data_IF_206767968864
#
_entry.id   IF_206767968864
#
_cell.length_a   1.000
_cell.length_b   1.000
_cell.length_c   1.000
_cell.angle_alpha   90.00
_cell.angle_beta   90.00
_cell.angle_gamma   90.00
#
_symmetry.space_group_name_H-M   'P 1'
#
loop_
_entity.id
_entity.type
_entity.pdbx_description
1 polymer ?
#
# COMPACT_ATOMS: atom_id res chain seq x y z
N UNK A 1 -2.94 11.14 -51.71
CA UNK A 1 -2.37 10.57 -49.77
C UNK A 1 -1.90 9.15 -49.81
N UNK A 2 -1.14 9.14 -49.39
CA UNK A 2 -0.63 7.60 -49.92
C UNK A 2 -0.87 6.73 -48.87
N UNK A 3 -1.36 5.68 -49.09
CA UNK A 3 -1.64 4.60 -48.54
C UNK A 3 -1.03 4.24 -47.46
N UNK A 4 0.63 4.17 -48.01
CA UNK A 4 1.61 4.62 -46.58
C UNK A 4 1.35 5.30 -45.01
N UNK A 5 0.59 6.60 -45.59
CA UNK A 5 0.55 7.41 -44.47
C UNK A 5 -0.95 7.07 -43.64
N UNK A 6 -1.83 6.46 -44.22
CA UNK A 6 -3.02 5.33 -43.45
C UNK A 6 -2.74 5.01 -43.18
N UNK A 7 -1.76 3.99 -43.31
CA UNK A 7 -1.16 2.16 -42.45
C UNK A 7 -0.21 3.37 -41.53
N UNK A 8 0.60 3.88 -41.31
CA UNK A 8 1.51 4.96 -39.96
C UNK A 8 0.07 5.36 -38.97
N UNK A 9 -0.62 6.19 -39.56
CA UNK A 9 -1.66 6.83 -39.27
C UNK A 9 -2.52 5.66 -37.92
N UNK A 10 -3.02 4.13 -38.46
CA UNK A 10 -3.85 3.21 -37.89
C UNK A 10 -2.31 2.67 -36.62
N UNK A 11 -0.86 2.43 -37.34
CA UNK A 11 -0.38 1.70 -36.17
C UNK A 11 -0.12 2.59 -35.05
N UNK A 12 -0.28 3.77 -35.16
CA UNK A 12 -0.54 5.35 -33.71
C UNK A 12 -1.15 4.92 -33.24
N UNK A 13 -2.62 4.54 -33.58
CA UNK A 13 -3.75 4.64 -33.31
C UNK A 13 -3.86 3.21 -32.44
N UNK A 14 -3.51 2.15 -33.05
CA UNK A 14 -3.42 0.69 -32.70
C UNK A 14 -2.21 0.82 -31.01
N UNK A 15 -1.53 1.31 -31.22
CA UNK A 15 -0.35 1.42 -29.98
C UNK A 15 -1.40 2.39 -29.38
N UNK A 16 -1.92 3.40 -29.57
CA UNK A 16 -2.67 4.55 -28.32
C UNK A 16 -4.27 3.78 -28.00
N UNK A 17 -4.57 2.52 -28.31
CA UNK A 17 -5.01 1.30 -27.18
C UNK A 17 -4.28 1.05 -26.15
N UNK A 18 -4.30 2.75 -25.23
CA UNK A 18 -3.29 2.36 -24.54
C UNK A 18 -3.37 0.86 -23.34
N UNK A 19 -2.29 0.65 -22.66
CA UNK A 19 -2.40 -0.57 -22.02
C UNK A 19 -3.59 -0.24 -20.77
N UNK A 20 -4.50 -1.05 -20.85
CA UNK A 20 -5.64 -0.45 -19.62
C UNK A 20 -4.72 -1.35 -18.44
N UNK A 21 -3.69 -0.71 -17.76
CA UNK A 21 -3.27 -1.20 -16.51
C UNK A 21 -4.21 -0.86 -15.84
N UNK A 22 -4.83 -2.41 -15.15
CA UNK A 22 -5.60 -2.17 -14.56
C UNK A 22 -5.33 -1.96 -13.04
N UNK A 23 -5.23 -0.83 -12.65
CA UNK A 23 -4.46 -0.30 -11.08
C UNK A 23 -5.21 -1.00 -10.42
N UNK A 24 -4.49 -1.48 -8.95
CA UNK A 24 -5.73 -1.98 -7.90
C UNK A 24 -6.08 -0.67 -7.17
N UNK A 25 -7.16 -0.32 -6.27
CA UNK A 25 -6.98 0.91 -5.54
C UNK A 25 -6.78 0.01 -4.11
N UNK A 26 -5.98 1.00 -2.91
CA UNK A 26 -6.26 0.10 -1.84
C UNK A 26 -7.08 1.95 -1.37
N UNK A 27 -8.16 1.10 -0.28
CA UNK A 27 -8.54 2.56 0.31
C UNK A 27 -7.83 2.63 1.71
N UNK A 28 -6.76 3.34 2.51
CA UNK A 28 -6.08 2.90 3.17
C UNK A 28 -6.78 3.76 4.55
N UNK A 29 -7.75 3.47 5.10
CA UNK A 29 -8.40 3.70 6.50
C UNK A 29 -7.88 3.96 7.87
N UNK A 30 -7.37 4.77 8.83
CA UNK A 30 -7.18 5.13 9.72
C UNK A 30 -8.20 4.85 11.00
N UNK A 31 -8.81 3.86 11.27
CA UNK A 31 -9.91 3.83 12.16
C UNK A 31 -9.17 3.76 14.23
N UNK A 32 -8.05 4.18 14.12
CA UNK A 32 -7.61 4.42 15.28
C UNK A 32 -8.11 5.50 16.16
N UNK A 33 -8.16 5.33 17.48
CA UNK A 33 -8.33 6.27 17.72
C UNK A 33 -7.36 7.95 18.01
N UNK A 34 -6.29 7.51 17.12
CA UNK A 34 -5.12 8.39 17.73
C UNK A 34 -4.42 8.59 15.78
N UNK A 35 -3.30 8.95 15.62
CA UNK A 35 -2.83 10.08 14.52
C UNK A 35 -2.09 8.59 14.08
N UNK A 36 -2.01 8.26 12.78
CA UNK A 36 -1.00 7.31 12.20
C UNK A 36 -0.18 7.79 11.36
N UNK A 37 0.78 7.47 10.28
CA UNK A 37 1.39 7.70 9.29
C UNK A 37 1.52 6.74 9.12
N UNK A 38 0.70 6.93 7.86
CA UNK A 38 0.12 5.15 6.74
C UNK A 38 1.77 5.24 5.99
N UNK A 39 2.14 4.24 5.25
CA UNK A 39 3.18 3.74 4.65
C UNK A 39 2.86 3.01 3.69
N UNK A 40 3.66 2.95 2.23
CA UNK A 40 3.26 2.12 1.11
C UNK A 40 4.63 2.18 0.24
N UNK A 41 4.83 0.83 0.30
CA UNK A 41 5.88 0.46 -0.83
C UNK A 41 5.66 -0.33 -1.89
N UNK A 42 5.19 -0.08 -3.48
CA UNK A 42 5.35 1.71 -3.47
C UNK A 42 3.26 2.07 -3.06
N UNK A 43 4.04 3.81 -3.16
CA UNK A 43 3.27 4.73 -2.78
C UNK A 43 3.54 5.77 -2.02
N UNK A 44 4.47 5.81 -0.81
CA UNK A 44 4.87 6.77 -0.32
C UNK A 44 4.17 7.04 1.04
N UNK A 45 3.64 7.74 1.34
CA UNK A 45 3.36 8.01 2.85
C UNK A 45 2.41 9.09 3.35
N UNK A 46 1.47 8.75 4.45
CA UNK A 46 0.94 9.96 4.69
C UNK A 46 0.28 9.67 5.88
N UNK A 47 0.29 10.91 6.69
CA UNK A 47 -0.47 11.15 7.72
C UNK A 47 -1.94 11.15 7.97
N UNK A 48 -3.03 10.37 8.67
CA UNK A 48 -4.09 10.28 8.68
C UNK A 48 -4.38 10.29 10.46
N UNK A 49 -5.66 11.29 10.47
CA UNK A 49 -6.10 11.71 11.78
C UNK A 49 -7.54 10.52 11.78
N UNK A 50 -7.82 10.44 12.92
CA UNK A 50 -8.45 9.54 13.08
C UNK A 50 -9.80 9.55 12.16
N UNK A 51 -10.18 8.75 11.48
CA UNK A 51 -11.29 8.48 10.41
C UNK A 51 -11.03 9.03 8.92
N UNK A 52 -9.59 9.66 8.58
CA UNK A 52 -9.24 9.56 7.61
C UNK A 52 -8.96 8.51 6.89
N UNK A 53 -8.62 8.76 5.62
CA UNK A 53 -8.81 7.51 4.44
C UNK A 53 -7.09 8.09 3.28
N UNK A 54 -6.76 7.45 3.11
CA UNK A 54 -6.01 7.75 1.77
C UNK A 54 -6.23 6.50 0.57
N UNK A 55 -6.84 6.76 -0.35
CA UNK A 55 -7.01 6.53 -1.55
C UNK A 55 -5.64 5.74 -1.92
N UNK A 56 -4.44 5.00 -2.75
CA UNK A 56 -3.64 4.59 -3.28
C UNK A 56 -4.15 3.56 -4.40
N UNK A 57 -3.64 4.28 -5.51
CA UNK A 57 -3.16 3.49 -6.68
C UNK A 57 -2.48 2.69 -7.08
N UNK A 58 -2.26 1.17 -7.04
CA UNK A 58 -1.11 0.32 -7.61
C UNK A 58 -1.18 -0.39 -8.71
N UNK A 59 -0.38 -0.39 -9.36
CA UNK A 59 -0.35 -0.67 -10.81
C UNK A 59 -0.35 -2.38 -10.60
N UNK A 60 -1.04 -2.95 -11.67
CA UNK A 60 -1.12 -4.23 -11.75
C UNK A 60 0.23 -4.74 -11.94
N UNK A 61 0.84 -5.90 -11.47
CA UNK A 61 2.10 -6.49 -12.01
C UNK A 61 3.16 -6.07 -10.42
N UNK A 62 2.24 -5.43 -9.53
CA UNK A 62 3.55 -5.39 -8.92
C UNK A 62 3.50 -6.29 -7.78
N UNK A 63 5.40 -6.55 -7.64
CA UNK A 63 5.50 -7.06 -6.37
C UNK A 63 6.04 -6.89 -5.31
N UNK A 64 5.99 -7.41 -3.69
CA UNK A 64 6.24 -7.78 -2.65
C UNK A 64 6.07 -5.92 -2.42
N UNK A 65 4.47 -5.58 -2.42
CA UNK A 65 4.21 -4.40 -2.15
C UNK A 65 3.96 -4.17 -0.72
N UNK A 66 4.24 -3.73 -0.33
CA UNK A 66 3.69 -3.36 1.52
C UNK A 66 3.09 -2.21 1.82
N UNK A 67 2.16 -2.25 2.92
CA UNK A 67 1.32 -1.22 3.69
C UNK A 67 1.43 -1.68 5.11
N UNK A 68 1.71 -0.34 5.48
CA UNK A 68 1.50 -0.15 6.96
C UNK A 68 1.42 1.16 7.36
N UNK A 69 0.98 1.22 9.28
CA UNK A 69 1.06 2.14 9.91
C UNK A 69 2.17 2.10 10.45
N UNK A 70 2.64 3.88 11.04
CA UNK A 70 4.17 4.04 11.59
C UNK A 70 3.11 4.37 12.75
N UNK A 71 3.58 4.95 13.71
CA UNK A 71 2.92 5.88 14.83
C UNK A 71 4.64 6.17 15.95
N UNK A 72 4.00 7.68 16.48
CA UNK A 72 4.69 8.61 17.15
C UNK A 72 5.42 9.52 16.56
N UNK A 73 5.23 9.98 14.79
CA UNK A 73 6.46 10.06 14.47
C UNK A 73 6.12 12.01 14.67
N UNK A 74 7.16 12.07 14.16
CA UNK A 74 7.38 13.85 14.00
C UNK A 74 8.48 14.44 12.77
N UNK A 75 7.68 14.77 11.52
CA UNK A 75 8.05 15.18 10.69
C UNK A 75 8.20 17.06 10.45
N UNK A 76 9.61 17.45 9.75
CA UNK A 76 9.56 18.71 9.45
C UNK A 76 9.23 19.10 8.06
N UNK A 77 8.68 20.48 7.76
CA UNK A 77 8.33 20.90 6.54
C UNK A 77 8.80 20.22 5.30
N UNK A 78 9.88 19.68 5.37
CA UNK A 78 10.22 18.81 4.05
C UNK A 78 9.94 17.42 4.27
N UNK A 79 9.36 17.07 5.35
CA UNK A 79 8.81 15.45 5.32
C UNK A 79 10.14 14.89 5.77
N UNK A 80 11.04 15.20 6.47
CA UNK A 80 12.12 14.64 7.58
C UNK A 80 12.01 14.55 8.86
N UNK A 81 12.60 13.45 9.77
CA UNK A 81 11.78 13.16 11.00
C UNK A 81 12.28 11.40 11.10
N UNK A 82 11.74 11.52 12.07
CA UNK A 82 11.33 10.07 12.44
C UNK A 82 10.04 9.48 12.90
N UNK A 83 9.62 8.37 13.09
CA UNK A 83 9.01 7.20 13.97
C UNK A 83 9.17 6.74 15.10
N UNK A 84 8.22 6.41 15.85
CA UNK A 84 8.83 5.17 17.27
C UNK A 84 8.83 4.05 16.35
N UNK A 85 7.74 3.44 15.39
CA UNK A 85 7.10 2.31 14.83
C UNK A 85 7.54 2.37 13.36
N UNK A 86 7.88 2.04 12.62
CA UNK A 86 7.70 1.48 10.93
C UNK A 86 8.14 2.30 10.29
N UNK A 87 9.25 3.43 11.13
CA UNK A 87 10.13 4.45 10.04
C UNK A 87 11.07 4.04 9.11
N UNK A 88 10.83 4.73 8.05
CA UNK A 88 11.02 4.09 6.57
C UNK A 88 12.63 4.98 5.99
N UNK A 89 13.62 5.44 6.80
CA UNK A 89 14.64 5.89 6.54
C UNK A 89 14.26 7.28 6.93
N UNK A 90 13.63 8.06 8.26
CA UNK A 90 13.11 9.11 8.43
C UNK A 90 12.62 9.93 7.51
N UNK A 91 11.53 9.72 6.75
CA UNK A 91 11.06 9.75 5.53
C UNK A 91 9.64 9.75 5.63
N UNK A 92 8.94 10.94 5.56
CA UNK A 92 7.13 11.05 5.40
C UNK A 92 7.05 10.48 4.29
N UNK A 93 7.73 10.25 2.70
CA UNK A 93 7.38 9.56 1.42
C UNK A 93 8.31 8.34 1.67
N UNK A 94 7.51 7.17 2.14
CA UNK A 94 8.21 6.27 2.49
C UNK A 94 9.20 5.39 1.05
N UNK A 95 10.43 5.09 0.63
CA UNK A 95 11.26 4.78 -0.66
C UNK A 95 11.66 3.51 -0.46
N UNK A 96 11.64 2.46 0.99
CA UNK A 96 11.67 1.42 1.44
C UNK A 96 10.98 1.28 2.24
N UNK A 97 11.24 -0.50 2.99
CA UNK A 97 10.52 -0.83 4.07
C UNK A 97 10.60 -0.29 5.25
N UNK A 98 9.83 -0.39 6.37
CA UNK A 98 9.85 0.03 7.57
C UNK A 98 10.71 -0.88 8.51
N UNK A 99 11.40 0.14 9.62
CA UNK A 99 12.01 -0.52 10.88
C UNK A 99 10.78 -1.31 11.23
N UNK A 100 10.78 -2.53 11.59
CA UNK A 100 9.81 -3.39 12.94
C UNK A 100 9.99 -2.69 14.57
N UNK A 101 9.36 -2.68 14.87
CA UNK A 101 8.09 -3.76 14.90
C UNK A 101 7.01 -2.85 13.76
N UNK A 102 6.29 -3.09 13.16
CA UNK A 102 5.44 -2.84 11.90
C UNK A 102 4.27 -4.28 11.87
N UNK A 103 2.90 -4.10 11.87
CA UNK A 103 2.12 -4.97 11.05
C UNK A 103 1.94 -4.62 9.81
N UNK A 104 2.02 -5.78 8.95
CA UNK A 104 2.33 -5.78 7.48
C UNK A 104 0.91 -5.97 6.96
N UNK A 105 0.36 -5.16 5.63
CA UNK A 105 -0.40 -5.63 4.85
C UNK A 105 0.56 -6.19 3.54
N UNK A 106 1.03 -7.38 3.11
CA UNK A 106 1.83 -7.92 1.96
C UNK A 106 0.75 -8.20 0.86
N UNK A 107 1.16 -7.80 -0.48
CA UNK A 107 0.60 -8.02 -1.88
C UNK A 107 1.22 -8.10 -2.81
N UNK A 108 1.18 -9.03 -3.76
CA UNK A 108 1.68 -9.03 -5.36
C UNK A 108 0.07 -8.84 -6.14
N UNK A 109 -0.13 -8.35 -7.14
CA UNK A 109 -1.17 -7.75 -7.84
C UNK A 109 -0.69 -8.96 -9.38
N UNK A 110 -1.93 -9.19 -10.06
CA UNK A 110 -1.78 -9.82 -11.63
C UNK A 110 -0.70 -10.78 -11.34
N UNK A 111 -0.79 -11.59 -10.52
CA UNK A 111 0.71 -12.62 -10.54
C UNK A 111 -0.08 -14.23 -11.15
N UNK A 112 0.54 -15.16 -10.64
CA UNK A 112 0.25 -16.20 -10.95
C UNK A 112 -1.58 -16.80 -11.43
N UNK A 113 -2.08 -17.15 -12.91
CA UNK A 113 -3.23 -17.10 -13.42
C UNK A 113 -4.00 -15.70 -12.96
N UNK A 114 -3.32 -14.57 -13.15
CA UNK A 114 -4.08 -13.46 -12.88
C UNK A 114 -4.44 -13.09 -11.77
N UNK A 115 -4.38 -14.19 -10.50
CA UNK A 115 -4.46 -13.55 -9.01
C UNK A 115 -3.74 -12.75 -8.35
N UNK A 116 -4.37 -12.12 -7.62
CA UNK A 116 -3.31 -10.89 -6.45
C UNK A 116 -3.54 -12.18 -5.21
N UNK A 117 -2.41 -12.01 -4.75
CA UNK A 117 -1.80 -12.52 -3.69
C UNK A 117 -1.45 -11.53 -2.29
N UNK A 118 -2.37 -11.53 -1.29
CA UNK A 118 -2.04 -10.68 -0.46
C UNK A 118 -2.42 -11.91 1.15
N UNK A 119 -1.46 -11.39 1.98
CA UNK A 119 -1.16 -11.61 3.26
C UNK A 119 -1.47 -10.72 4.49
N UNK A 120 -1.43 -10.87 5.45
CA UNK A 120 -0.75 -10.09 7.03
C UNK A 120 0.50 -10.16 7.61
N UNK A 121 1.14 -10.15 7.91
CA UNK A 121 2.57 -10.60 8.27
C UNK A 121 2.76 -9.80 9.65
N UNK A 122 3.29 -10.85 10.88
CA UNK A 122 3.88 -10.45 11.72
C UNK A 122 4.85 -10.60 12.20
N UNK A 123 5.99 -11.35 10.79
CA UNK A 123 7.46 -11.35 10.93
C UNK A 123 8.55 -10.08 11.29
N UNK A 124 7.71 -8.94 11.13
CA UNK A 124 8.15 -7.66 11.26
C UNK A 124 7.76 -7.13 12.53
N UNK A 125 7.15 -8.10 13.29
CA UNK A 125 6.01 -7.75 14.10
C UNK A 125 4.96 -6.55 14.55
N UNK A 126 4.41 -6.37 15.63
CA UNK A 126 3.44 -5.95 15.51
C UNK A 126 3.07 -4.47 16.25
N UNK A 127 2.96 -3.74 15.48
CA UNK A 127 2.44 -2.58 16.10
C UNK A 127 0.93 -1.74 16.60
N UNK A 128 0.16 -2.03 15.34
CA UNK A 128 -1.21 -1.35 15.26
C UNK A 128 -1.78 -2.45 14.38
N UNK A 129 -3.25 -2.62 15.09
CA UNK A 129 -4.30 -3.65 14.55
C UNK A 129 -4.37 -3.17 13.52
N UNK A 130 -4.98 -4.30 12.26
CA UNK A 130 -5.29 -4.26 10.93
C UNK A 130 -6.49 -5.26 10.69
N UNK A 131 -7.23 -4.52 9.22
CA UNK A 131 -8.23 -5.62 8.53
C UNK A 131 -7.53 -5.42 7.44
N UNK A 132 -6.91 -6.09 6.34
CA UNK A 132 -6.66 -6.34 5.35
C UNK A 132 -8.35 -7.19 4.38
N UNK A 133 -8.90 -6.19 3.89
CA UNK A 133 -9.89 -7.08 2.83
C UNK A 133 -10.13 -6.34 1.66
N UNK A 134 -10.36 -7.73 0.84
CA UNK A 134 -11.06 -7.40 -0.56
C UNK A 134 -12.51 -6.52 -0.74
N UNK A 135 -12.48 -5.23 -1.37
CA UNK A 135 -13.68 -4.69 -1.55
C UNK A 135 -14.39 -4.93 -2.87
N UNK A 136 -14.13 -5.27 -3.66
CA UNK A 136 -14.51 -5.75 -5.50
C UNK A 136 -14.36 -6.94 -5.80
N UNK A 137 -14.44 -7.22 -6.75
CA UNK A 137 -14.51 -8.26 -7.67
C UNK A 137 -15.15 -9.41 -7.08
N UNK A 138 -15.67 -9.72 -6.36
CA UNK A 138 -16.49 -10.74 -5.82
C UNK A 138 -15.79 -11.29 -5.15
N UNK A 139 -14.94 -11.20 -4.48
CA UNK A 139 -13.86 -11.49 -3.09
C UNK A 139 -14.16 -11.47 -1.54
N UNK A 140 -14.47 -11.79 -0.90
CA UNK A 140 -15.18 -11.49 0.24
C UNK A 140 -14.71 -11.68 1.32
N UNK A 141 -13.53 -12.62 1.30
CA UNK A 141 -12.30 -13.19 2.45
C UNK A 141 -11.29 -12.14 2.26
N UNK A 142 -11.43 -11.71 3.18
CA UNK A 142 -9.93 -10.57 4.32
C UNK A 142 -9.61 -11.42 5.17
N UNK A 143 -8.42 -10.99 5.66
CA UNK A 143 -7.35 -10.93 7.09
C UNK A 143 -7.76 -10.17 8.13
N UNK A 144 -7.47 -10.27 9.07
CA UNK A 144 -8.04 -9.52 10.26
C UNK A 144 -7.32 -9.65 11.53
N UNK A 145 -6.10 -9.11 12.00
CA UNK A 145 -5.58 -8.96 13.72
C UNK A 145 -6.03 -7.83 14.25
N UNK A 146 -6.81 -8.32 14.85
CA UNK A 146 -7.51 -7.41 16.00
C UNK A 146 -7.34 -7.51 17.24
N UNK A 147 -6.34 -8.37 17.60
CA UNK A 147 -6.08 -8.95 18.97
C UNK A 147 -5.10 -7.81 19.66
N UNK A 148 -5.24 -7.50 20.69
CA UNK A 148 -3.93 -6.45 21.28
C UNK A 148 -2.82 -7.51 21.43
N UNK A 149 -1.83 -7.77 20.37
CA UNK A 149 -1.05 -8.39 21.03
C UNK A 149 0.36 -7.80 21.89
N UNK A 150 0.25 -6.41 21.87
CA UNK A 150 1.43 -5.20 22.40
C UNK A 150 1.05 -5.67 24.38
N UNK A 151 -0.03 -6.68 24.50
CA UNK A 151 0.56 -7.12 25.93
C UNK A 151 0.66 -8.50 26.11
N UNK A 152 0.96 -9.22 25.24
CA UNK A 152 0.61 -10.82 24.87
C UNK A 152 2.57 -11.12 24.73
N UNK A 153 3.38 -10.68 24.49
CA UNK A 153 4.88 -10.57 24.74
C UNK A 153 5.33 -10.83 25.74
N UNK A 154 5.91 -12.02 25.76
CA UNK A 154 6.31 -12.54 27.04
C UNK A 154 7.70 -11.98 27.35
N UNK A 155 7.77 -11.17 29.14
CA UNK A 155 9.38 -10.69 29.44
C UNK A 155 10.22 -11.60 29.60
#
# INVERSE_FOLDING_TARGET
>A
MSLKNLSISLYFFVTLFIALSHAARFDITNNCPYTVWAAAVPGGGRQLNPQESWPLDVNAGTTGGRVWARTGCNFDGSGRGNCQTGDCGGLLQCQAYGVPPNTLAEFGLNQFQNLDFFDMSLVDGFNVPMDFSPTSNGCTRGIRCTADINWAVPQ
#
